data_IF_055537571696
#
_entry.id   IF_055537571696
#
_cell.length_a   1.000
_cell.length_b   1.000
_cell.length_c   1.000
_cell.angle_alpha   90.00
_cell.angle_beta   90.00
_cell.angle_gamma   90.00
#
_symmetry.space_group_name_H-M   'P 1'
#
loop_
_entity.id
_entity.type
_entity.pdbx_description
1 polymer ?
#
# COMPACT_ATOMS: atom_id res chain seq x y z
N UNK A 1 -7.99 -11.19 -6.47
CA UNK A 1 -8.68 -10.19 -5.82
C UNK A 1 -9.00 -9.57 -6.79
N UNK A 2 -10.69 -8.56 -7.49
CA UNK A 2 -11.05 -8.35 -8.05
C UNK A 2 -11.25 -6.72 -7.88
N UNK A 3 -10.33 -5.76 -7.69
CA UNK A 3 -10.18 -4.37 -7.31
C UNK A 3 -10.12 -3.58 -8.54
N UNK A 4 -9.41 -3.89 -9.86
CA UNK A 4 -8.91 -3.38 -11.57
C UNK A 4 -10.66 -2.53 -11.57
N UNK A 5 -10.05 -1.32 -12.16
CA UNK A 5 -11.14 -0.17 -12.50
C UNK A 5 -12.08 0.35 -10.94
N UNK A 6 -11.83 -0.39 -9.99
CA UNK A 6 -12.50 0.75 -9.24
C UNK A 6 -11.81 1.79 -7.94
N UNK A 7 -12.97 2.61 -7.60
CA UNK A 7 -12.26 4.01 -7.36
C UNK A 7 -13.08 3.58 -5.92
N UNK A 8 -11.77 5.05 -4.79
CA UNK A 8 -12.01 4.84 -3.16
C UNK A 8 -11.78 3.31 -2.78
N UNK A 9 -11.17 3.12 -3.32
CA UNK A 9 -9.98 1.25 -2.41
C UNK A 9 -9.58 2.07 -1.50
N UNK A 10 -10.30 0.93 -0.48
CA UNK A 10 -9.23 0.78 1.06
C UNK A 10 -8.53 -0.71 0.72
N UNK A 11 -6.97 -1.23 1.17
CA UNK A 11 -6.28 -1.98 1.37
C UNK A 11 -5.79 -2.27 3.33
N UNK A 12 -6.18 -3.42 3.39
CA UNK A 12 -6.26 -3.33 5.07
C UNK A 12 -4.87 -4.97 4.71
N UNK A 13 -3.86 -4.92 5.05
CA UNK A 13 -2.51 -5.76 5.33
C UNK A 13 -2.61 -6.23 6.61
N UNK A 14 -2.23 -7.70 7.10
CA UNK A 14 -1.84 -8.35 8.24
C UNK A 14 -0.20 -8.78 7.59
N UNK A 15 0.55 -8.67 8.58
CA UNK A 15 2.04 -9.54 7.98
C UNK A 15 1.93 -10.64 8.84
N UNK A 16 3.10 -12.08 8.87
CA UNK A 16 2.90 -13.19 9.74
C UNK A 16 3.67 -12.37 11.25
N UNK A 17 4.09 -11.46 11.28
CA UNK A 17 4.11 -10.82 12.50
C UNK A 17 3.54 -9.85 13.13
N UNK A 18 2.29 -10.00 12.86
CA UNK A 18 0.80 -9.27 13.16
C UNK A 18 1.04 -7.86 13.20
N UNK A 19 1.96 -7.20 12.41
CA UNK A 19 2.24 -5.96 11.95
C UNK A 19 0.56 -5.37 10.72
N UNK A 20 -0.17 -4.55 11.40
CA UNK A 20 -1.38 -4.16 10.74
C UNK A 20 -1.58 -2.88 9.73
N UNK A 21 -1.35 -2.78 9.04
CA UNK A 21 -1.27 -1.16 8.05
C UNK A 21 -2.27 -1.45 6.58
N UNK A 22 -2.16 -0.45 5.96
CA UNK A 22 -2.60 -0.02 5.07
C UNK A 22 -3.12 0.75 3.96
N UNK A 23 -3.45 1.34 2.84
CA UNK A 23 -3.60 2.47 2.46
C UNK A 23 -4.97 2.88 1.73
N UNK A 24 -5.64 4.16 1.59
CA UNK A 24 -6.15 4.18 0.66
C UNK A 24 -5.87 5.19 -0.71
N UNK A 25 -6.74 5.06 -1.74
CA UNK A 25 -6.58 5.64 -3.09
C UNK A 25 -7.87 5.86 -3.47
N UNK A 26 -8.10 7.24 -3.98
CA UNK A 26 -9.75 7.71 -4.52
C UNK A 26 -9.54 7.36 -5.80
N UNK A 27 -8.83 7.06 -6.85
CA UNK A 27 -8.53 6.53 -7.98
C UNK A 27 -8.16 5.61 -8.52
N UNK A 28 -7.98 4.41 -7.52
CA UNK A 28 -8.32 3.24 -7.96
C UNK A 28 -7.07 2.84 -8.52
N UNK A 29 -7.14 0.91 -9.03
CA UNK A 29 -6.04 0.50 -9.66
C UNK A 29 -6.75 0.12 -11.40
N UNK A 30 -6.00 0.11 -12.17
CA UNK A 30 -6.34 -0.43 -13.51
C UNK A 30 -5.12 -1.04 -14.30
N UNK A 31 -4.94 -1.19 -15.18
CA UNK A 31 -4.11 -2.01 -16.23
C UNK A 31 -3.41 -1.51 -16.69
N UNK A 32 -2.86 0.12 -16.40
CA UNK A 32 -1.89 0.76 -16.43
C UNK A 32 -0.44 0.33 -15.65
N UNK A 33 0.91 0.15 -16.36
CA UNK A 33 1.92 -0.26 -15.02
C UNK A 33 3.18 0.89 -15.20
N UNK A 34 2.02 2.39 -14.70
CA UNK A 34 3.41 3.21 -14.48
C UNK A 34 2.64 4.25 -12.91
N UNK A 35 2.99 4.52 -12.65
CA UNK A 35 2.65 5.09 -11.21
C UNK A 35 1.69 6.48 -11.45
N UNK A 36 0.25 6.84 -10.58
CA UNK A 36 0.03 7.62 -10.81
C UNK A 36 -0.43 8.26 -9.57
N UNK A 37 -0.58 9.88 -9.91
CA UNK A 37 -0.63 10.88 -8.94
C UNK A 37 -2.30 10.97 -8.39
N UNK A 38 -2.54 10.81 -6.70
CA UNK A 38 -3.66 10.78 -6.13
C UNK A 38 -3.26 11.54 -4.76
N UNK A 39 -3.71 12.77 -4.82
CA UNK A 39 -3.39 14.11 -3.64
C UNK A 39 -4.18 13.67 -2.70
N UNK A 40 -5.12 12.56 -2.71
CA UNK A 40 -6.10 12.66 -1.44
C UNK A 40 -6.00 10.81 -1.23
N UNK A 41 -4.97 10.12 -1.69
CA UNK A 41 -4.67 9.03 -0.79
C UNK A 41 -3.61 8.76 0.24
N UNK A 42 -3.64 8.16 1.23
CA UNK A 42 -3.14 8.33 2.37
C UNK A 42 -2.62 6.56 3.25
N UNK A 43 -1.60 6.34 3.43
CA UNK A 43 -1.18 5.12 4.34
C UNK A 43 -1.14 5.58 5.72
N UNK A 44 -1.87 4.08 5.77
CA UNK A 44 -2.10 4.51 7.55
C UNK A 44 -1.12 2.97 7.91
N UNK A 45 -1.19 3.35 9.59
CA UNK A 45 -0.58 2.35 10.27
C UNK A 45 -1.81 2.12 11.61
N UNK A 46 -2.37 0.78 11.61
CA UNK A 46 -3.18 0.79 12.61
C UNK A 46 -2.47 -0.19 14.23
N UNK A 47 -1.15 -0.76 14.20
CA UNK A 47 -0.43 -0.51 15.48
C UNK A 47 -0.26 0.95 15.84
N UNK A 48 0.17 1.89 15.15
CA UNK A 48 0.44 3.32 15.84
C UNK A 48 -0.37 4.46 15.57
N UNK A 49 -1.92 3.72 15.58
CA UNK A 49 -3.19 4.54 15.12
C UNK A 49 -2.67 6.08 14.68
N UNK A 50 -1.85 6.16 13.37
CA UNK A 50 -1.42 7.19 12.45
C UNK A 50 -1.59 6.82 11.09
N UNK A 51 -2.24 7.83 10.39
CA UNK A 51 -2.10 7.76 8.97
C UNK A 51 -0.95 8.81 8.33
N UNK A 52 -0.80 8.80 6.91
CA UNK A 52 0.75 9.47 6.29
C UNK A 52 -0.04 10.18 5.43
N UNK A 53 -0.53 11.26 4.92
CA UNK A 53 -0.56 12.08 3.21
C UNK A 53 0.53 11.12 2.48
N UNK A 54 -0.41 10.88 1.21
CA UNK A 54 1.02 11.30 -0.12
C UNK A 54 1.77 12.86 0.07
N UNK A 55 2.45 12.90 -0.13
CA UNK A 55 3.20 14.14 -1.11
C UNK A 55 2.84 14.61 -1.78
N UNK A 56 2.28 15.97 -1.77
CA UNK A 56 2.27 16.70 -3.22
C UNK A 56 2.31 16.45 -4.16
N UNK A 57 1.51 15.56 -5.42
CA UNK A 57 1.75 15.62 -6.80
C UNK A 57 3.07 14.05 -6.37
N UNK A 58 3.35 13.71 -5.75
CA UNK A 58 4.16 12.29 -5.49
C UNK A 58 3.27 11.16 -6.08
N UNK A 59 3.90 10.16 -6.25
CA UNK A 59 3.42 8.91 -7.09
C UNK A 59 2.64 8.27 -6.08
N UNK A 60 1.01 8.49 -5.93
CA UNK A 60 0.25 7.35 -5.14
C UNK A 60 0.30 6.19 -4.97
N UNK A 61 0.04 5.84 -5.87
CA UNK A 61 -0.06 4.16 -6.68
C UNK A 61 0.34 3.66 -7.57
N UNK A 62 0.77 2.31 -7.93
CA UNK A 62 1.44 2.08 -9.16
C UNK A 62 0.23 0.91 -9.53
N UNK A 63 0.00 0.67 -10.90
CA UNK A 63 -0.60 -0.61 -10.91
C UNK A 63 0.58 -1.15 -11.73
N UNK A 64 0.25 -2.55 -11.62
CA UNK A 64 0.96 -3.77 -12.42
C UNK A 64 0.06 -5.50 -12.44
N UNK A 65 0.03 -5.54 -13.19
CA UNK A 65 -0.52 -7.11 -13.85
C UNK A 65 0.02 -8.24 -12.52
N UNK A 66 1.58 -8.10 -12.34
CA UNK A 66 2.44 -8.78 -11.73
C UNK A 66 2.03 -8.62 -10.15
N UNK A 67 1.46 -7.36 -9.85
CA UNK A 67 1.37 -7.54 -8.32
C UNK A 67 0.08 -6.93 -8.07
N UNK A 68 -0.20 -7.32 -6.28
CA UNK A 68 -1.34 -6.69 -5.65
C UNK A 68 -1.61 -5.06 -5.86
N UNK A 69 -2.40 -5.00 -5.14
CA UNK A 69 -2.68 -3.46 -4.81
C UNK A 69 -0.86 -2.74 -4.42
N UNK A 70 0.02 -1.67 -4.87
CA UNK A 70 0.64 -1.04 -4.41
C UNK A 70 0.61 0.35 -3.97
N UNK A 71 0.53 0.68 -3.09
CA UNK A 71 0.92 2.17 -2.62
C UNK A 71 2.31 2.24 -3.11
N UNK A 72 2.60 3.18 -3.61
CA UNK A 72 4.44 3.70 -4.30
C UNK A 72 5.28 3.73 -3.01
N UNK A 73 6.26 3.02 -2.96
CA UNK A 73 7.56 3.19 -2.06
C UNK A 73 6.69 2.52 -0.71
N UNK A 74 5.79 2.69 -0.28
CA UNK A 74 5.38 2.60 1.53
C UNK A 74 4.94 0.55 1.57
N UNK A 75 3.14 0.53 0.70
CA UNK A 75 3.43 -0.59 0.82
C UNK A 75 3.34 -0.94 -0.25
N UNK A 76 4.09 -2.27 -0.50
CA UNK A 76 4.18 -3.20 -1.66
C UNK A 76 3.76 -4.46 -1.57
N UNK A 77 2.69 -5.02 -2.37
CA UNK A 77 2.04 -6.24 -2.07
C UNK A 77 2.60 -7.07 -3.47
N UNK A 78 2.79 -7.81 -3.11
CA UNK A 78 3.69 -9.02 -4.39
C UNK A 78 2.77 -10.28 -4.68
N UNK A 79 2.78 -9.77 -6.28
CA UNK A 79 1.79 -10.55 -7.44
C UNK A 79 0.81 -11.78 -6.41
N UNK A 80 -0.16 -12.31 -7.26
CA UNK A 80 -0.89 -13.23 -6.98
C UNK A 80 -0.63 -14.51 -5.96
N UNK A 81 0.82 -14.46 -5.35
CA UNK A 81 1.52 -15.18 -4.61
C UNK A 81 1.95 -14.51 -3.30
N UNK A 82 1.37 -12.95 -3.35
CA UNK A 82 1.10 -12.42 -1.96
C UNK A 82 1.78 -13.65 -0.79
N UNK A 83 0.48 -14.53 -0.07
CA UNK A 83 1.29 -15.15 0.58
C UNK A 83 2.51 -16.44 0.71
N UNK A 84 3.05 -16.42 -0.42
CA UNK A 84 3.92 -17.04 -0.78
C UNK A 84 5.57 -16.11 -0.99
N UNK A 85 5.38 -15.31 -1.47
CA UNK A 85 6.41 -14.37 -1.61
C UNK A 85 6.99 -13.10 -1.02
N UNK A 86 7.81 -13.05 -0.25
CA UNK A 86 7.93 -11.52 0.11
C UNK A 86 7.77 -10.44 -0.35
N UNK A 87 6.63 -9.32 0.35
CA UNK A 87 6.42 -8.06 0.27
C UNK A 87 7.36 -7.11 0.64
N UNK A 88 7.85 -6.02 0.35
CA UNK A 88 8.29 -5.05 0.75
C UNK A 88 8.07 -3.69 1.40
N UNK A 89 8.44 -2.84 2.26
CA UNK A 89 8.13 -1.51 2.56
C UNK A 89 9.36 -0.82 1.86
N UNK A 90 9.42 0.78 1.97
CA UNK A 90 10.09 1.28 1.41
C UNK A 90 11.03 2.59 3.19
N UNK A 91 11.80 3.44 2.39
CA UNK A 91 12.31 4.31 3.16
C UNK A 91 11.14 5.62 3.43
N UNK A 92 11.75 6.21 4.53
CA UNK A 92 10.69 7.30 4.84
C UNK A 92 10.69 8.31 3.91
N UNK A 93 9.89 9.18 3.91
CA UNK A 93 9.54 9.83 2.99
C UNK A 93 9.48 9.96 1.25
N UNK A 94 9.42 8.55 0.92
CA UNK A 94 9.42 8.79 -0.55
C UNK A 94 8.44 9.15 -1.04
N UNK A 95 7.11 8.77 -1.07
CA UNK A 95 5.65 9.51 -1.47
C UNK A 95 4.52 9.87 -0.78
N UNK A 96 4.77 9.56 0.44
CA UNK A 96 3.96 9.42 1.58
C UNK A 96 5.22 10.27 2.75
N UNK A 97 4.11 11.08 3.81
CA UNK A 97 4.89 12.05 4.95
C UNK A 97 4.87 10.58 6.21
N UNK A 98 5.72 9.94 5.72
CA UNK A 98 6.32 9.00 6.79
C UNK A 98 7.45 9.92 7.35
N UNK A 99 8.13 9.72 8.30
CA UNK A 99 8.43 9.61 9.20
C UNK A 99 9.97 9.13 9.49
N UNK A 100 9.83 7.51 9.39
CA UNK A 100 10.86 6.74 10.02
C UNK A 100 10.74 5.55 8.15
N UNK A 101 12.43 4.92 8.39
CA UNK A 101 12.25 3.78 7.28
C UNK A 101 11.60 2.92 7.57
N UNK A 102 11.20 2.31 7.01
CA UNK A 102 9.69 1.38 6.69
C UNK A 102 8.91 1.29 7.91
N UNK A 103 8.22 2.09 8.01
CA UNK A 103 7.39 2.97 8.96
C UNK A 103 6.29 2.14 9.07
N UNK A 104 5.30 1.53 8.28
CA UNK A 104 4.12 0.74 8.28
C UNK A 104 4.81 -0.90 8.52
N UNK A 105 5.90 -1.17 8.64
CA UNK A 105 6.11 -2.50 8.81
C UNK A 105 7.18 -2.64 10.36
N UNK A 106 7.04 -1.55 11.24
CA UNK A 106 8.20 -2.03 12.17
C UNK A 106 9.67 -1.65 12.21
N UNK A 107 10.03 -1.25 11.04
CA UNK A 107 11.41 -0.74 10.86
C UNK A 107 12.05 -2.13 10.17
N UNK A 108 11.12 -2.80 9.66
CA UNK A 108 11.58 -4.20 8.82
C UNK A 108 11.44 -3.84 7.33
N UNK A 109 12.47 -4.47 6.50
CA UNK A 109 12.23 -4.01 5.24
C UNK A 109 11.41 -4.78 4.42
N UNK A 110 11.11 -6.11 4.99
CA UNK A 110 10.61 -6.88 4.07
C UNK A 110 9.37 -8.08 5.07
N UNK A 111 8.68 -8.21 4.34
CA UNK A 111 7.52 -8.85 4.80
C UNK A 111 6.47 -10.09 4.23
N UNK A 112 6.30 -10.87 4.88
CA UNK A 112 5.27 -11.80 4.51
C UNK A 112 3.62 -11.65 4.70
N UNK A 113 2.74 -11.58 4.04
CA UNK A 113 1.33 -11.50 3.99
C UNK A 113 0.67 -12.43 4.99
N UNK A 114 -0.01 -12.16 5.98
CA UNK A 114 -0.68 -13.33 6.37
C UNK A 114 -2.39 -13.01 5.82
N UNK A 115 -2.87 -11.76 5.79
CA UNK A 115 -4.26 -11.51 5.36
C UNK A 115 -3.68 -10.41 4.32
N UNK A 116 -4.87 -9.95 3.55
CA UNK A 116 -5.06 -8.85 2.63
C UNK A 116 -6.52 -8.46 2.71
N UNK A 117 -7.19 -8.01 2.58
CA UNK A 117 -8.88 -7.17 2.38
C UNK A 117 -8.70 -5.86 1.92
N UNK A 118 -9.21 -5.86 0.57
CA UNK A 118 -9.44 -4.86 -0.46
C UNK A 118 -11.15 -4.42 -0.31
N UNK A 119 -11.46 -3.34 0.05
CA UNK A 119 -13.03 -2.78 0.01
C UNK A 119 -12.88 -1.26 -0.51
N UNK A 120 -14.09 -1.68 -1.65
CA UNK A 120 -14.57 -0.41 -1.90
C UNK A 120 -15.33 0.89 -1.19
N UNK A 121 -15.19 1.67 -1.26
CA UNK A 121 -15.88 2.33 0.28
C UNK A 121 -16.77 3.58 -1.21
N UNK A 122 -18.08 3.47 -0.86
CA UNK A 122 -19.22 3.74 -1.95
C UNK A 122 -19.93 5.03 -1.17
#
# INVERSE_FOLDING_TARGET
>A
MNYDGKKNVIVFVQTTKNRRFGGFTSIGYNDHSWGQIDNSAFIFSLDKLKYYNVKKDGIAIFSDKQYGPLFDGDIIVVSNKCFLNESYSTEKGRNYETTEDYELNGGEFTYFIKEIEVFQIV
#
